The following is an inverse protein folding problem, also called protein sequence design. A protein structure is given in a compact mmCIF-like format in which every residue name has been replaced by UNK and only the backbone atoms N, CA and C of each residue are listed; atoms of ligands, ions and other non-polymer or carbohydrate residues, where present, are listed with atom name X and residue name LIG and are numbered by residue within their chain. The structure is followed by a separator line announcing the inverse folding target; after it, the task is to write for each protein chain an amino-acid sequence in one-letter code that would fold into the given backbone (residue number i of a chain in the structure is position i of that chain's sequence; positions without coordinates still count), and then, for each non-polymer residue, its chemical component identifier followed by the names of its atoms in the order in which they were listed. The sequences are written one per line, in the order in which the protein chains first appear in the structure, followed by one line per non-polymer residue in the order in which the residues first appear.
data_IF_754485938590
#
_entry.id   IF_754485938590
#
_cell.length_a   1.000
_cell.length_b   1.000
_cell.length_c   1.000
_cell.angle_alpha   90.00
_cell.angle_beta   90.00
_cell.angle_gamma   90.00
#
_symmetry.space_group_name_H-M   'P 1'
#
loop_
_entity.id
_entity.type
_entity.pdbx_description
1 polymer ?
#
# COMPACT_ATOMS: atom_id res chain seq x y z
N UNK A 1 26.22 -36.99 9.65
CA UNK A 1 26.64 -36.45 8.32
C UNK A 1 25.64 -35.59 8.85
N UNK A 2 25.47 -34.17 8.47
CA UNK A 2 24.30 -33.07 8.72
C UNK A 2 23.81 -33.37 7.34
N UNK A 3 22.59 -33.92 7.00
CA UNK A 3 22.14 -34.27 5.63
C UNK A 3 21.73 -32.50 5.05
N UNK A 4 22.31 -32.38 3.60
CA UNK A 4 22.37 -31.24 3.07
C UNK A 4 20.68 -30.88 2.41
N UNK A 5 19.97 -31.38 2.64
CA UNK A 5 18.48 -31.02 2.89
C UNK A 5 18.18 -29.65 4.16
N UNK A 6 18.65 -30.34 4.79
CA UNK A 6 18.65 -29.15 6.73
C UNK A 6 19.34 -27.99 6.27
N UNK A 7 20.39 -27.88 5.95
CA UNK A 7 20.85 -26.65 5.11
C UNK A 7 19.70 -25.63 4.01
N UNK A 8 19.09 -26.60 3.62
CA UNK A 8 18.32 -25.80 2.21
C UNK A 8 17.13 -24.95 3.49
N UNK A 9 16.85 -25.60 4.31
CA UNK A 9 16.02 -24.87 5.18
C UNK A 9 15.88 -23.17 5.36
N UNK A 10 17.05 -22.55 5.35
CA UNK A 10 17.03 -21.38 5.69
C UNK A 10 16.85 -20.65 4.49
N UNK A 11 17.08 -21.02 2.87
CA UNK A 11 16.89 -20.71 1.70
C UNK A 11 15.47 -20.81 1.51
N UNK A 12 14.90 -22.12 1.76
CA UNK A 12 13.49 -21.85 1.34
C UNK A 12 12.97 -21.15 2.49
N UNK A 13 13.18 -20.91 3.51
CA UNK A 13 12.76 -19.74 4.57
C UNK A 13 12.85 -17.86 3.87
N UNK A 14 13.92 -17.87 3.34
CA UNK A 14 14.06 -16.74 2.92
C UNK A 14 12.86 -16.50 1.49
N UNK A 15 13.28 -17.33 0.33
CA UNK A 15 12.28 -17.47 -0.62
C UNK A 15 10.83 -17.21 -0.18
N UNK A 16 9.92 -18.09 0.56
CA UNK A 16 9.09 -17.92 1.49
C UNK A 16 8.72 -16.74 1.35
N UNK A 17 9.32 -16.62 2.50
CA UNK A 17 9.18 -14.91 3.27
C UNK A 17 9.18 -13.69 2.17
N UNK A 18 10.25 -13.62 1.65
CA UNK A 18 10.28 -12.85 0.26
C UNK A 18 8.89 -12.80 -0.71
N UNK A 19 9.16 -14.12 -1.23
CA UNK A 19 7.69 -14.27 -2.20
C UNK A 19 6.58 -14.52 -1.61
N UNK A 20 6.16 -14.53 -0.42
CA UNK A 20 4.48 -14.23 0.55
C UNK A 20 4.81 -12.52 0.40
N UNK A 21 5.36 -11.58 0.78
CA UNK A 21 5.45 -10.65 1.02
C UNK A 21 5.25 -9.63 -0.33
N UNK A 22 6.02 -10.00 -1.35
CA UNK A 22 5.88 -9.63 -2.73
C UNK A 22 4.60 -9.42 -3.22
N UNK A 23 4.10 -11.21 -3.35
CA UNK A 23 2.87 -11.30 -3.33
C UNK A 23 1.47 -10.24 -2.69
N UNK A 24 1.61 -10.26 -1.38
CA UNK A 24 0.64 -9.43 -0.58
C UNK A 24 0.67 -7.90 -1.01
N UNK A 25 1.77 -7.51 -1.74
CA UNK A 25 2.09 -6.35 -2.38
C UNK A 25 0.94 -6.18 -3.30
N UNK A 26 1.67 -7.12 -4.26
CA UNK A 26 0.97 -7.39 -5.71
C UNK A 26 -0.80 -7.64 -5.80
N UNK A 27 -1.30 -8.48 -4.60
CA UNK A 27 -2.88 -8.45 -4.28
C UNK A 27 -3.49 -7.22 -3.85
N UNK A 28 -2.39 -6.35 -2.91
CA UNK A 28 -3.85 -4.82 -2.85
C UNK A 28 -3.99 -4.36 -4.30
N UNK A 29 -3.29 -4.60 -5.35
CA UNK A 29 -3.57 -4.14 -6.83
C UNK A 29 -4.28 -4.71 -7.87
N UNK A 30 -3.94 -6.40 -7.29
CA UNK A 30 -4.64 -7.17 -8.01
C UNK A 30 -5.83 -8.14 -7.89
N UNK A 31 -6.46 -8.65 -8.26
CA UNK A 31 -7.59 -7.69 -9.74
C UNK A 31 -8.08 -7.01 -9.41
N UNK A 32 -8.28 -6.04 -10.78
CA UNK A 32 -8.55 -4.71 -10.30
C UNK A 32 -10.18 -4.87 -10.80
N UNK A 33 -10.58 -5.76 -11.54
CA UNK A 33 -12.03 -5.67 -11.71
C UNK A 33 -12.49 -7.00 -10.81
N UNK A 34 -13.36 -7.17 -10.02
CA UNK A 34 -14.14 -8.40 -9.51
C UNK A 34 -14.20 -9.73 -10.17
N UNK A 35 -13.22 -10.66 -9.82
CA UNK A 35 -12.78 -11.94 -10.17
C UNK A 35 -13.41 -13.16 -9.38
N UNK A 36 -14.66 -13.75 -9.63
CA UNK A 36 -15.09 -15.23 -8.48
C UNK A 36 -14.87 -14.79 -6.84
N UNK A 37 -15.71 -12.97 -6.41
CA UNK A 37 -15.24 -12.73 -5.39
C UNK A 37 -14.53 -11.65 -4.73
N UNK A 38 -13.46 -12.12 -5.94
CA UNK A 38 -11.68 -11.62 -5.34
C UNK A 38 -11.97 -10.12 -5.77
N UNK A 39 -10.70 -9.40 -5.23
CA UNK A 39 -10.69 -7.96 -5.57
C UNK A 39 -9.62 -7.32 -5.17
N UNK A 40 -8.43 -6.89 -5.72
CA UNK A 40 -7.49 -5.96 -5.05
C UNK A 40 -8.31 -4.99 -4.12
N UNK A 41 -7.36 -5.15 -2.50
CA UNK A 41 -7.70 -3.45 -1.83
C UNK A 41 -8.11 -2.22 -2.30
N UNK A 42 -7.10 -2.00 -3.28
CA UNK A 42 -7.24 -0.47 -3.76
C UNK A 42 -8.43 0.02 -4.54
N UNK A 43 -8.81 -0.59 -5.69
CA UNK A 43 -9.87 -0.99 -6.81
C UNK A 43 -11.31 -1.07 -6.20
N UNK A 44 -11.01 -1.84 -4.64
CA UNK A 44 -12.11 -1.86 -3.95
C UNK A 44 -12.79 -0.66 -2.90
N UNK A 45 -11.36 0.06 -2.67
CA UNK A 45 -11.81 1.00 -2.12
C UNK A 45 -11.48 2.54 -2.59
N UNK A 46 -11.59 2.44 -3.95
CA UNK A 46 -11.11 3.79 -4.50
C UNK A 46 -11.85 4.76 -4.12
N UNK A 47 -13.47 4.75 -4.33
CA UNK A 47 -14.16 5.89 -3.60
C UNK A 47 -13.94 6.51 -2.57
N UNK A 48 -14.12 5.77 -1.45
CA UNK A 48 -13.23 5.40 -0.15
C UNK A 48 -12.05 6.63 0.28
N UNK A 49 -10.77 5.89 -0.72
CA UNK A 49 -9.88 6.85 -0.72
C UNK A 49 -10.08 8.35 -1.33
N UNK A 50 -11.10 8.48 -2.25
CA UNK A 50 -11.29 10.00 -2.90
C UNK A 50 -12.01 10.52 -2.12
N UNK A 51 -12.74 10.18 -1.31
CA UNK A 51 -13.72 10.85 -0.52
C UNK A 51 -12.74 11.23 0.97
N UNK A 52 -11.53 10.29 1.40
CA UNK A 52 -11.05 10.65 2.42
C UNK A 52 -9.55 11.79 2.18
N UNK A 53 -9.42 11.10 1.01
CA UNK A 53 -8.76 12.42 0.45
C UNK A 53 -8.92 13.96 0.12
N UNK A 54 -10.32 13.95 -0.31
CA UNK A 54 -11.00 15.23 -0.65
C UNK A 54 -10.98 15.81 1.24
N UNK A 55 -11.86 15.10 2.11
CA UNK A 55 -11.47 15.75 3.59
C UNK A 55 -10.35 16.03 3.84
N UNK A 56 -9.08 15.49 3.79
CA UNK A 56 -7.93 16.11 4.04
C UNK A 56 -7.63 17.16 3.35
N UNK A 57 -7.91 17.42 1.98
CA UNK A 57 -7.55 17.81 1.05
C UNK A 57 -7.47 19.34 1.64
N UNK A 58 -7.97 19.90 2.40
CA UNK A 58 -8.39 21.52 3.25
C UNK A 58 -6.82 21.71 3.70
N UNK A 59 -5.86 20.93 4.09
CA UNK A 59 -4.57 21.09 5.21
C UNK A 59 -3.89 20.89 4.28
N UNK A 60 -3.57 20.82 2.69
CA UNK A 60 -3.04 20.85 1.87
C UNK A 60 -2.93 21.72 1.43
N UNK A 61 -3.82 22.65 1.22
CA UNK A 61 -4.37 23.83 0.48
C UNK A 61 -3.37 24.94 0.97
N UNK A 62 -3.23 25.53 -0.30
CA UNK A 62 -2.26 26.53 -0.01
C UNK A 62 -2.22 27.81 1.01
N UNK A 63 -1.84 28.35 1.88
CA UNK A 63 -1.77 29.82 2.58
C UNK A 63 -2.73 30.71 2.38
N UNK A 64 -2.68 30.75 1.28
CA UNK A 64 -3.93 31.82 0.63
C UNK A 64 -5.52 31.39 0.89
N UNK A 65 -5.69 30.63 0.46
CA UNK A 65 -6.86 29.72 0.50
C UNK A 65 -7.45 29.37 1.51
N UNK A 66 -6.23 29.44 2.46
CA UNK A 66 -6.55 29.23 4.29
C UNK A 66 -6.74 30.36 4.97
N UNK A 67 -6.11 31.74 4.35
CA UNK A 67 -6.80 32.97 4.76
C UNK A 67 -7.87 33.22 4.50
N UNK A 68 -8.86 32.66 3.13
CA UNK A 68 -9.98 32.48 3.15
C UNK A 68 -10.77 32.06 4.28
N UNK A 69 -10.61 31.21 4.86
CA UNK A 69 -11.58 30.30 5.66
C UNK A 69 -12.29 31.49 6.87
N UNK A 70 -11.17 32.87 7.12
CA UNK A 70 -12.03 33.60 7.88
C UNK A 70 -12.70 34.93 7.42
N UNK A 71 -13.05 34.35 5.92
CA UNK A 71 -13.98 35.19 5.88
C UNK A 71 -15.75 34.58 5.54
N UNK A 72 -16.60 35.14 6.70
CA UNK A 72 -17.82 34.26 6.57
C UNK A 72 -18.67 33.55 5.49
N UNK A 73 -19.05 32.91 5.32
CA UNK A 73 -19.67 32.14 3.82
C UNK A 73 -18.79 32.06 3.47
N UNK A 74 -17.56 33.11 2.35
CA UNK A 74 -17.03 32.84 1.53
C UNK A 74 -16.22 31.29 1.86
N UNK A 75 -15.46 31.48 2.76
CA UNK A 75 -14.28 31.02 3.24
C UNK A 75 -15.30 29.09 3.37
N UNK A 76 -16.17 29.10 4.09
CA UNK A 76 -16.97 27.87 3.80
C UNK A 76 -17.00 27.17 2.39
N UNK A 77 -17.62 28.10 1.34
CA UNK A 77 -18.38 27.57 0.17
C UNK A 77 -16.82 27.28 -0.36
N UNK A 78 -15.70 27.95 -0.16
CA UNK A 78 -14.74 28.00 -1.33
C UNK A 78 -13.73 26.03 -0.69
N UNK A 79 -13.83 26.25 0.82
CA UNK A 79 -13.20 24.97 1.33
C UNK A 79 -14.23 23.76 0.65
N UNK A 80 -15.37 23.59 0.84
CA UNK A 80 -16.53 22.36 0.26
C UNK A 80 -16.24 22.45 -1.25
N UNK A 81 -15.95 23.76 -2.23
CA UNK A 81 -15.78 23.26 -3.75
C UNK A 81 -14.21 22.42 -3.57
N UNK A 82 -13.45 22.98 -2.86
CA UNK A 82 -12.17 22.59 -2.81
C UNK A 82 -11.83 21.02 -2.78
N UNK A 83 -12.71 20.34 -1.67
CA UNK A 83 -13.00 18.82 -1.38
C UNK A 83 -13.47 18.44 -2.41
N UNK A 84 -14.48 18.84 -2.89
CA UNK A 84 -15.27 18.31 -3.77
C UNK A 84 -14.48 17.93 -4.91
N UNK A 85 -14.07 19.38 -5.39
CA UNK A 85 -13.16 19.01 -7.05
C UNK A 85 -12.04 17.85 -6.59
N UNK A 86 -11.09 17.86 -5.95
CA UNK A 86 -10.53 16.75 -5.41
C UNK A 86 -10.96 15.61 -5.18
N UNK A 87 -12.09 15.47 -4.73
CA UNK A 87 -12.87 13.85 -4.84
C UNK A 87 -13.01 13.58 -5.85
N UNK A 88 -13.28 14.28 -6.56
CA UNK A 88 -14.18 14.57 -8.40
C UNK A 88 -13.12 14.23 -8.79
N UNK A 89 -11.59 14.73 -8.87
CA UNK A 89 -10.59 14.39 -9.54
C UNK A 89 -9.93 13.39 -9.26
N UNK A 90 -9.76 12.60 -8.56
CA UNK A 90 -9.52 11.10 -7.83
C UNK A 90 -10.52 10.31 -8.32
N UNK A 91 -11.65 10.80 -8.77
CA UNK A 91 -12.77 9.58 -8.69
C UNK A 91 -13.00 9.49 -10.34
N UNK A 92 -12.71 10.43 -11.05
CA UNK A 92 -11.92 10.71 -12.68
C UNK A 92 -11.05 10.15 -13.05
N UNK A 93 -10.03 9.47 -12.13
CA UNK A 93 -9.12 8.81 -12.61
C UNK A 93 -9.29 7.24 -12.90
N UNK A 94 -8.97 6.69 -13.60
CA UNK A 94 -9.12 5.34 -13.60
C UNK A 94 -7.95 4.25 -12.97
N UNK A 95 -8.37 3.35 -12.47
CA UNK A 95 -8.08 2.30 -11.52
C UNK A 95 -6.47 2.21 -11.70
N UNK A 96 -6.08 2.17 -13.16
CA UNK A 96 -4.40 2.07 -13.56
C UNK A 96 -3.45 3.24 -13.27
N UNK A 97 -4.14 4.38 -13.18
CA UNK A 97 -3.82 5.73 -12.90
C UNK A 97 -3.34 5.80 -11.50
N UNK A 98 -4.49 5.69 -10.82
CA UNK A 98 -4.47 6.08 -9.10
C UNK A 98 -3.45 4.50 -8.30
N UNK A 99 -3.45 3.29 -9.05
CA UNK A 99 -2.21 2.17 -9.05
C UNK A 99 -0.90 3.07 -9.30
N UNK A 100 -1.08 3.57 -10.35
CA UNK A 100 0.45 4.24 -10.57
C UNK A 100 0.86 5.38 -9.55
N UNK A 101 -0.06 6.00 -9.45
CA UNK A 101 0.68 7.15 -8.51
C UNK A 101 1.26 6.34 -6.72
N UNK A 102 -0.09 5.57 -6.68
CA UNK A 102 0.38 4.96 -5.14
C UNK A 102 1.45 4.23 -5.30
N UNK A 103 1.58 3.21 -6.92
CA UNK A 103 2.69 2.52 -6.54
C UNK A 103 4.05 3.13 -6.64
N UNK A 104 4.01 4.03 -7.09
CA UNK A 104 5.48 5.00 -7.55
C UNK A 104 6.11 5.34 -6.14
N UNK A 105 4.88 5.70 -5.14
CA UNK A 105 5.44 6.08 -3.86
C UNK A 105 6.10 4.96 -3.23
N UNK A 106 4.70 3.76 -3.07
CA UNK A 106 4.86 3.04 -2.61
C UNK A 106 6.38 2.21 -2.89
N UNK A 107 6.12 1.83 -3.96
CA UNK A 107 7.37 0.86 -4.67
C UNK A 107 9.17 1.42 -3.83
N UNK A 108 9.24 2.46 -3.70
CA UNK A 108 10.33 3.16 -2.58
C UNK A 108 10.79 2.44 -1.12
N UNK A 109 9.20 1.95 -0.29
CA UNK A 109 9.15 1.68 1.10
C UNK A 109 8.79 -0.12 1.04
N UNK A 110 7.91 -0.63 -0.38
CA UNK A 110 7.44 -1.55 0.16
C UNK A 110 8.75 -2.80 -0.33
N UNK A 111 9.90 -2.79 -1.21
CA UNK A 111 11.16 -3.12 -1.31
C UNK A 111 11.41 -3.61 -0.04
N UNK A 112 11.88 -2.94 0.74
CA UNK A 112 12.50 -3.28 2.50
C UNK A 112 11.50 -4.16 2.58
N UNK A 113 10.13 -4.08 3.13
CA UNK A 113 9.72 -5.26 3.75
C UNK A 113 9.69 -6.71 2.82
N UNK A 114 9.48 -6.66 1.64
CA UNK A 114 10.44 -7.57 0.72
C UNK A 114 11.36 -8.79 1.88
N UNK A 115 12.14 -7.32 1.41
CA UNK A 115 13.55 -8.05 1.99
C UNK A 115 13.63 -8.37 3.78
N UNK A 116 13.13 -7.62 4.37
CA UNK A 116 12.73 -7.89 5.83
C UNK A 116 12.38 -9.80 5.93
N UNK A 117 11.02 -9.78 5.12
CA UNK A 117 10.36 -10.98 5.26
C UNK A 117 11.28 -11.73 4.84
N UNK A 118 12.54 -11.90 3.77
CA UNK A 118 13.17 -12.58 3.79
C UNK A 118 14.03 -13.36 4.60
N UNK A 119 14.81 -12.19 5.18
CA UNK A 119 15.48 -12.33 6.34
C UNK A 119 15.11 -12.71 7.48
N UNK A 120 13.76 -12.68 8.08
CA UNK A 120 12.86 -13.49 9.01
C UNK A 120 12.77 -14.57 8.92
N UNK A 121 12.45 -15.21 7.52
CA UNK A 121 12.59 -16.66 7.24
C UNK A 121 14.14 -17.12 7.01
N UNK A 122 14.90 -16.37 6.74
CA UNK A 122 15.92 -16.74 6.67
C UNK A 122 16.58 -17.14 8.03
N UNK A 123 16.30 -16.41 9.29
CA UNK A 123 16.69 -16.56 10.72
C UNK A 123 15.99 -17.39 11.32
N UNK A 124 14.06 -17.39 11.15
CA UNK A 124 13.43 -18.84 11.16
C UNK A 124 13.96 -20.29 10.83
N UNK A 125 14.52 -20.11 9.68
CA UNK A 125 14.85 -21.40 8.75
C UNK A 125 16.20 -21.95 9.88
N UNK A 126 17.07 -20.43 10.04
CA UNK A 126 18.76 -21.10 10.87
C UNK A 126 18.56 -21.24 12.28
N UNK A 127 17.12 -20.73 12.78
CA UNK A 127 16.74 -21.51 14.13
C UNK A 127 16.17 -23.00 14.18
N UNK A 128 15.50 -23.33 13.12
CA UNK A 128 15.28 -24.53 13.26
C UNK A 128 16.26 -25.64 12.85
N UNK A 129 17.11 -25.20 12.14
CA UNK A 129 18.15 -26.44 11.65
C UNK A 129 19.17 -25.93 13.22
N UNK A 130 19.41 -24.98 14.11
CA UNK A 130 19.83 -25.48 14.86
C UNK A 130 19.47 -26.07 16.10
N UNK A 131 17.92 -26.14 16.32
CA UNK A 131 17.05 -27.15 17.12
C UNK A 131 17.08 -28.66 17.01
N UNK A 132 16.98 -28.70 15.25
CA UNK A 132 17.34 -30.20 14.72
C UNK A 132 18.45 -30.49 15.30
N UNK A 133 19.59 -30.09 15.73
CA UNK A 133 21.27 -30.40 15.57
C UNK A 133 21.51 -30.57 17.32
N UNK A 134 20.57 -30.03 17.65
CA UNK A 134 20.37 -30.74 19.47
C UNK A 134 19.71 -31.13 19.78
#
# INVERSE_FOLDING_TARGET
MIDLKILAIPIVGFIIGAFTNYLAIKMLFHPRKKIFGVQGLLPKRKELLAKRIGEASPEIMPSYFQKLEKIPVVGAKIISFFKKSVENQINSLSVEELEKIILRVMKKEMGFLVWIGGIIGFLIGLVQVLVFLI
#
